data_IF_431088579712
#
_entry.id   IF_431088579712
#
_cell.length_a   1.000
_cell.length_b   1.000
_cell.length_c   1.000
_cell.angle_alpha   90.00
_cell.angle_beta   90.00
_cell.angle_gamma   90.00
#
_symmetry.space_group_name_H-M   'P 1'
#
loop_
_entity.id
_entity.type
_entity.pdbx_description
1 polymer ?
#
# COMPACT_ATOMS: atom_id res chain seq x y z
N UNK A 1 9.10 -42.14 -10.01
CA UNK A 1 9.67 -41.38 -9.23
C UNK A 1 9.92 -39.61 -9.46
N UNK A 2 10.37 -39.36 -10.11
CA UNK A 2 10.84 -38.12 -10.87
C UNK A 2 8.88 -37.02 -11.25
N UNK A 3 8.31 -38.82 -11.83
CA UNK A 3 6.80 -37.48 -11.65
C UNK A 3 6.14 -37.22 -10.66
N UNK A 4 5.92 -38.50 -9.63
CA UNK A 4 5.72 -38.26 -8.01
C UNK A 4 6.26 -36.78 -7.69
N UNK A 5 7.21 -36.08 -7.88
CA UNK A 5 7.99 -35.29 -7.03
C UNK A 5 7.76 -33.99 -7.78
N UNK A 6 7.65 -33.72 -9.10
CA UNK A 6 6.63 -33.19 -10.01
C UNK A 6 5.41 -33.04 -9.41
N UNK A 7 5.03 -33.41 -9.19
CA UNK A 7 3.13 -33.43 -8.78
C UNK A 7 3.24 -32.59 -7.78
N UNK A 8 4.04 -33.18 -6.84
CA UNK A 8 4.00 -32.67 -5.39
C UNK A 8 4.39 -31.33 -5.54
N UNK A 9 5.26 -30.90 -5.92
CA UNK A 9 6.16 -29.57 -6.23
C UNK A 9 5.04 -28.74 -6.72
N UNK A 10 4.54 -29.13 -7.65
CA UNK A 10 2.67 -28.52 -8.55
C UNK A 10 1.81 -28.38 -7.67
N UNK A 11 1.76 -29.14 -6.55
CA UNK A 11 0.42 -28.86 -5.81
C UNK A 11 1.21 -28.18 -4.79
N UNK A 12 2.44 -28.12 -4.27
CA UNK A 12 2.73 -26.60 -3.11
C UNK A 12 2.88 -25.32 -3.40
N UNK A 13 3.27 -25.56 -5.19
CA UNK A 13 3.64 -24.16 -5.56
C UNK A 13 2.09 -23.25 -5.47
N UNK A 14 1.28 -24.59 -6.54
CA UNK A 14 -0.26 -23.73 -6.00
C UNK A 14 -1.05 -23.65 -4.86
N UNK A 15 -0.45 -24.00 -3.42
CA UNK A 15 -0.87 -23.75 -2.29
C UNK A 15 -0.19 -22.89 -1.87
N UNK A 16 1.12 -22.26 -2.17
CA UNK A 16 1.70 -20.98 -1.79
C UNK A 16 1.12 -20.03 -1.95
N UNK A 17 0.95 -20.13 -4.11
CA UNK A 17 -0.29 -19.05 -4.61
C UNK A 17 -1.44 -18.42 -3.80
N UNK A 18 -2.19 -19.70 -3.42
CA UNK A 18 -2.97 -19.42 -2.81
C UNK A 18 -3.07 -18.85 -1.71
N UNK A 19 -1.92 -19.23 -0.45
CA UNK A 19 -2.36 -18.43 0.59
C UNK A 19 -1.56 -16.99 0.46
N UNK A 20 -0.22 -16.83 -0.37
CA UNK A 20 0.10 -15.69 -1.06
C UNK A 20 -1.03 -14.50 -1.18
N UNK A 21 -2.17 -14.77 -1.99
CA UNK A 21 -3.44 -13.73 -2.38
C UNK A 21 -3.96 -13.68 -1.27
N UNK A 22 -4.20 -14.79 -0.14
CA UNK A 22 -5.02 -14.36 0.89
C UNK A 22 -4.15 -13.44 1.64
N UNK A 23 -2.64 -13.85 1.93
CA UNK A 23 -2.44 -12.97 2.62
C UNK A 23 -2.40 -11.57 2.49
N UNK A 24 -2.06 -11.14 0.96
CA UNK A 24 -1.84 -9.98 0.13
C UNK A 24 -3.26 -9.40 0.34
N UNK A 25 -4.74 -9.81 0.38
CA UNK A 25 -5.94 -9.63 0.52
C UNK A 25 -6.44 -9.34 2.03
N UNK A 26 -5.72 -9.48 2.96
CA UNK A 26 -5.61 -9.79 4.52
C UNK A 26 -5.05 -8.41 4.63
N UNK A 27 -3.60 -7.86 4.42
CA UNK A 27 -2.82 -7.14 4.23
C UNK A 27 -3.86 -5.98 3.84
N UNK A 28 -4.31 -5.89 2.71
CA UNK A 28 -5.08 -4.97 2.21
C UNK A 28 -6.44 -3.99 3.46
N UNK A 29 -6.77 -5.55 3.27
CA UNK A 29 -8.01 -5.41 4.77
C UNK A 29 -8.01 -4.41 5.99
N UNK A 30 -6.39 -5.02 6.25
CA UNK A 30 -5.80 -4.19 7.38
C UNK A 30 -5.58 -2.72 7.58
N UNK A 31 -5.28 -2.45 6.04
CA UNK A 31 -4.85 -1.03 5.41
C UNK A 31 -5.87 0.10 5.39
N UNK A 32 -7.22 -0.58 5.18
CA UNK A 32 -8.25 -0.20 5.10
C UNK A 32 -8.99 0.04 6.21
N UNK A 33 -9.07 -0.50 7.31
CA UNK A 33 -9.65 -0.74 7.98
C UNK A 33 -8.72 0.29 9.57
N UNK A 34 -7.58 0.21 9.53
CA UNK A 34 -6.77 1.42 9.90
C UNK A 34 -5.93 0.60 11.33
N UNK A 35 -6.29 -0.92 10.80
CA UNK A 35 -5.09 -1.90 11.88
C UNK A 35 -3.69 -1.76 11.66
N UNK A 36 -3.22 -1.26 10.46
CA UNK A 36 -1.74 -1.51 10.32
C UNK A 36 -1.70 0.00 9.14
N UNK A 37 -0.66 0.36 9.01
CA UNK A 37 -0.05 1.82 8.06
C UNK A 37 0.89 1.30 7.20
N UNK A 38 1.11 2.59 6.14
CA UNK A 38 1.75 1.78 5.10
C UNK A 38 3.31 1.72 5.10
N UNK A 39 3.91 2.54 6.80
CA UNK A 39 5.16 2.29 7.33
C UNK A 39 4.88 0.72 7.98
N UNK A 40 4.30 0.60 9.16
CA UNK A 40 4.05 -0.62 9.66
C UNK A 40 4.11 -2.18 8.59
N UNK A 41 3.23 -1.94 7.45
CA UNK A 41 3.50 -2.88 6.27
C UNK A 41 4.55 -3.15 5.74
N UNK A 42 5.65 -1.98 5.26
CA UNK A 42 6.85 -1.92 4.89
C UNK A 42 8.12 -3.05 5.43
N UNK A 43 7.98 -2.30 6.89
CA UNK A 43 8.57 -3.65 7.90
C UNK A 43 8.07 -4.58 7.85
N UNK A 44 6.94 -5.36 8.07
CA UNK A 44 6.07 -6.43 7.85
C UNK A 44 7.12 -7.23 6.11
N UNK A 45 6.82 -6.38 5.63
CA UNK A 45 7.26 -7.30 4.10
C UNK A 45 8.69 -7.19 4.38
N UNK A 46 9.93 -7.08 4.93
CA UNK A 46 11.20 -7.53 5.13
C UNK A 46 10.89 -8.72 5.70
N UNK A 47 9.81 -9.56 6.47
CA UNK A 47 9.83 -10.74 6.38
C UNK A 47 8.55 -11.39 6.21
N UNK A 48 7.96 -11.27 5.25
CA UNK A 48 7.13 -11.68 4.63
C UNK A 48 7.08 -11.14 2.96
N UNK A 49 7.46 -12.17 2.15
CA UNK A 49 7.28 -12.59 0.94
C UNK A 49 6.26 -11.74 -0.43
N UNK A 50 5.18 -12.28 0.41
CA UNK A 50 3.82 -12.08 -0.04
C UNK A 50 3.13 -10.61 0.06
N UNK A 51 3.47 -9.94 1.20
CA UNK A 51 3.55 -8.44 1.53
C UNK A 51 4.31 -7.71 0.79
N UNK A 52 6.04 -8.28 0.58
CA UNK A 52 7.04 -7.46 -0.03
C UNK A 52 6.00 -7.42 -1.74
N UNK A 53 5.42 -8.13 -2.29
CA UNK A 53 5.25 -8.35 -3.43
C UNK A 53 3.56 -7.97 -3.59
N UNK A 54 3.01 -6.97 -2.85
CA UNK A 54 2.10 -6.39 -2.37
C UNK A 54 1.90 -4.84 -3.59
N UNK A 55 1.59 -5.10 -4.89
CA UNK A 55 1.53 -3.76 -5.51
C UNK A 55 1.33 -2.18 -4.48
N UNK A 56 2.24 -1.45 -4.97
CA UNK A 56 2.22 -0.21 -3.29
C UNK A 56 1.20 1.09 -4.26
N UNK A 57 0.43 0.71 -5.02
CA UNK A 57 -0.36 1.43 -5.46
C UNK A 57 -1.59 0.85 -5.12
N UNK A 58 -1.93 -0.08 -4.90
CA UNK A 58 -3.06 -1.16 -4.54
C UNK A 58 -3.15 -0.55 -2.83
N UNK A 59 -1.28 -0.89 -1.77
CA UNK A 59 -1.31 -0.60 -0.41
C UNK A 59 -1.65 1.02 -0.22
N UNK A 60 -1.77 2.08 -1.35
CA UNK A 60 -1.73 3.68 -0.82
C UNK A 60 -3.59 3.57 -0.94
N UNK A 61 -3.73 2.47 -1.79
CA UNK A 61 -5.25 3.19 -2.43
C UNK A 61 -6.20 2.71 -1.16
N UNK A 62 -5.75 1.06 -0.73
CA UNK A 62 -6.82 0.64 0.36
C UNK A 62 -5.83 1.83 2.37
N UNK A 63 -4.78 2.19 2.02
CA UNK A 63 -4.70 2.84 3.30
C UNK A 63 -5.51 4.66 3.34
N UNK A 64 -5.57 4.50 2.43
CA UNK A 64 -6.06 6.28 1.79
C UNK A 64 -7.37 5.99 1.37
N UNK A 65 -7.98 5.26 1.10
CA UNK A 65 -9.21 5.01 0.81
C UNK A 65 -9.89 5.84 -0.67
N UNK A 66 -8.33 5.83 -1.52
CA UNK A 66 -8.66 6.31 -3.03
C UNK A 66 -8.75 5.21 -3.89
N UNK A 67 -8.60 5.53 -5.38
CA UNK A 67 -8.68 4.50 -6.18
C UNK A 67 -7.52 3.77 -6.68
N UNK A 68 -7.22 2.87 -6.95
CA UNK A 68 -5.50 2.57 -7.44
C UNK A 68 -5.18 3.94 -8.58
N UNK A 69 -5.99 3.78 -9.50
CA UNK A 69 -5.56 5.10 -10.03
C UNK A 69 -5.02 6.12 -10.13
N UNK A 70 -5.96 7.19 -8.82
CA UNK A 70 -5.37 8.07 -8.62
C UNK A 70 -4.23 7.90 -7.62
N UNK A 71 -4.34 6.56 -6.96
CA UNK A 71 -2.76 6.34 -6.30
C UNK A 71 -1.60 6.33 -7.18
N UNK A 72 -1.46 5.57 -8.46
CA UNK A 72 -0.86 5.43 -9.54
C UNK A 72 -0.70 6.78 -9.73
N UNK A 73 -1.44 7.71 -9.63
CA UNK A 73 -1.60 9.15 -10.65
C UNK A 73 -0.58 10.10 -9.36
N UNK A 74 -1.01 9.62 -8.24
CA UNK A 74 -0.17 10.58 -7.50
C UNK A 74 1.38 9.98 -7.36
N UNK A 75 1.68 8.67 -7.17
CA UNK A 75 3.37 8.03 -7.17
C UNK A 75 4.16 8.85 -8.51
N UNK A 76 3.22 8.39 -9.60
CA UNK A 76 3.89 9.11 -10.97
C UNK A 76 4.27 10.29 -10.92
N UNK A 77 3.59 11.39 -9.89
CA UNK A 77 4.36 12.66 -9.83
C UNK A 77 4.85 12.95 -8.94
N UNK A 78 5.44 12.04 -7.80
CA UNK A 78 6.19 11.46 -7.06
C UNK A 78 7.56 10.96 -7.26
N UNK A 79 7.62 11.11 -8.37
CA UNK A 79 8.37 9.84 -10.04
C UNK A 79 8.67 8.74 -9.20
N UNK A 80 7.55 7.84 -8.78
CA UNK A 80 7.71 6.64 -8.44
C UNK A 80 6.80 5.71 -9.81
N UNK A 81 7.25 4.67 -9.66
CA UNK A 81 6.95 3.83 -10.80
C UNK A 81 6.24 2.99 -10.80
N UNK A 82 4.92 3.10 -11.56
CA UNK A 82 3.90 2.20 -10.97
C UNK A 82 3.82 1.15 -11.01
N UNK A 83 4.45 0.33 -10.96
CA UNK A 83 4.94 -0.74 -10.86
C UNK A 83 5.51 -1.16 -9.68
N UNK A 84 6.05 -0.22 -8.88
CA UNK A 84 6.41 -0.86 -7.66
C UNK A 84 5.97 -1.32 -6.66
N UNK A 85 6.03 -2.35 -6.15
CA UNK A 85 5.69 -3.50 -4.70
C UNK A 85 6.17 -2.49 -2.97
N UNK A 86 5.25 -2.80 -2.62
CA UNK A 86 5.65 -2.51 -1.26
C UNK A 86 7.24 -3.05 -0.47
N UNK A 87 7.91 -3.66 -0.92
CA UNK A 87 9.02 -4.25 -0.70
C UNK A 87 10.39 -3.14 -0.97
N UNK A 88 9.96 -2.26 -1.98
CA UNK A 88 10.67 -1.21 -2.46
C UNK A 88 10.80 -0.04 -1.42
N UNK A 89 9.58 -0.05 -0.67
CA UNK A 89 9.73 0.90 0.40
C UNK A 89 11.15 0.59 1.51
N UNK A 90 11.35 -0.44 1.27
CA UNK A 90 12.66 -0.55 2.50
C UNK A 90 13.85 -0.15 1.82
N UNK A 91 13.88 -0.15 0.24
CA UNK A 91 15.06 0.42 -0.38
C UNK A 91 15.58 1.78 0.34
N UNK A 92 16.93 2.34 0.31
CA UNK A 92 17.33 3.20 0.73
C UNK A 92 17.23 4.94 -0.31
N UNK A 93 17.17 4.22 -1.53
CA UNK A 93 16.77 5.19 -2.60
C UNK A 93 15.37 5.33 -2.38
N UNK A 94 14.43 5.12 -1.39
CA UNK A 94 12.84 4.97 -1.93
C UNK A 94 12.48 6.12 -0.84
N UNK A 95 13.53 6.71 0.42
CA UNK A 95 13.24 7.65 1.12
C UNK A 95 12.47 8.82 0.99
N UNK A 96 13.11 9.68 -0.06
CA UNK A 96 12.97 10.86 -0.67
C UNK A 96 11.47 11.05 -1.02
N UNK A 97 11.28 9.51 -2.37
CA UNK A 97 9.95 9.67 -2.99
C UNK A 97 8.90 9.17 -2.09
N UNK A 98 9.04 8.05 -1.12
CA UNK A 98 7.69 7.99 0.15
C UNK A 98 7.42 9.13 0.94
N UNK A 99 8.78 10.04 1.22
CA UNK A 99 8.29 11.40 2.37
C UNK A 99 7.20 12.29 1.01
N UNK A 100 8.11 12.35 -0.55
CA UNK A 100 7.20 13.16 -1.48
C UNK A 100 5.70 12.44 -1.33
N UNK A 101 5.29 11.04 -1.54
CA UNK A 101 3.97 10.52 -1.45
C UNK A 101 3.51 10.81 -0.26
N UNK A 102 3.97 10.44 1.00
CA UNK A 102 3.12 10.86 2.05
C UNK A 102 2.57 12.60 2.12
N UNK A 103 3.29 13.25 2.09
CA UNK A 103 2.82 14.92 1.95
C UNK A 103 1.97 15.06 0.83
N UNK A 104 2.50 14.20 -0.54
CA UNK A 104 0.86 14.17 -1.58
C UNK A 104 -0.25 13.84 -1.04
N UNK A 105 -0.41 12.71 -0.58
CA UNK A 105 -1.67 11.99 0.19
C UNK A 105 -2.22 13.16 1.54
N UNK A 106 -1.07 13.06 2.07
CA UNK A 106 -1.82 14.69 3.27
C UNK A 106 -2.54 15.78 2.28
N UNK A 107 -1.73 16.44 1.59
CA UNK A 107 -2.19 17.45 0.61
C UNK A 107 -3.31 17.43 0.13
N UNK A 108 -3.36 15.93 -0.94
CA UNK A 108 -4.88 15.33 -1.38
C UNK A 108 -6.34 15.25 -0.46
N UNK A 109 -6.01 14.95 0.73
CA UNK A 109 -6.67 14.85 2.07
C UNK A 109 -7.50 15.64 2.49
N UNK A 110 -6.42 16.89 2.33
CA UNK A 110 -6.73 18.64 2.91
C UNK A 110 -7.50 19.35 1.80
N UNK A 111 -7.53 18.56 0.69
CA UNK A 111 -8.31 19.48 -0.47
C UNK A 111 -9.65 18.76 -0.64
N UNK A 112 -9.92 17.47 -0.34
CA UNK A 112 -11.18 17.08 -0.42
C UNK A 112 -12.55 17.67 0.64
N UNK A 113 -12.23 18.61 0.41
CA UNK A 113 -13.81 19.46 1.23
C UNK A 113 -14.73 18.06 1.63
N UNK A 114 -15.58 17.49 1.17
CA UNK A 114 -16.25 16.16 1.34
C UNK A 114 -15.78 15.55 2.82
N UNK A 115 -14.72 15.05 2.48
CA UNK A 115 -13.98 13.96 3.63
C UNK A 115 -13.62 14.70 4.49
N UNK A 116 -12.84 16.18 4.53
CA UNK A 116 -12.91 17.34 5.76
C UNK A 116 -14.25 17.46 6.46
N UNK A 117 -15.23 17.67 5.79
CA UNK A 117 -16.26 17.88 6.27
C UNK A 117 -16.75 16.89 7.18
N UNK A 118 -16.66 15.22 6.43
CA UNK A 118 -17.44 13.92 6.68
C UNK A 118 -16.92 14.32 8.67
N UNK A 119 -15.44 14.48 8.46
CA UNK A 119 -14.79 14.46 9.60
C UNK A 119 -14.69 15.06 10.79
N UNK A 120 -15.54 16.76 10.27
CA UNK A 120 -16.08 17.48 10.67
C UNK A 120 -14.70 18.31 11.72
N UNK A 121 -13.64 18.23 11.22
CA UNK A 121 -12.60 19.00 11.51
C UNK A 121 -12.78 20.27 10.56
N UNK A 122 -12.36 20.00 8.95
CA UNK A 122 -12.54 21.11 7.96
C UNK A 122 -13.70 21.89 7.90
N UNK A 123 -13.54 23.19 7.85
CA UNK A 123 -12.52 24.36 7.55
C UNK A 123 -11.78 24.64 9.04
N UNK A 124 -12.52 24.29 10.02
CA UNK A 124 -12.24 24.48 11.07
C UNK A 124 -10.46 24.90 11.82
N UNK A 125 -9.92 23.48 11.31
CA UNK A 125 -8.31 23.41 11.01
C UNK A 125 -7.50 24.76 10.35
N UNK A 126 -8.26 24.94 9.00
CA UNK A 126 -7.44 25.63 8.01
C UNK A 126 -7.78 27.35 8.19
N UNK A 127 -8.65 27.51 9.58
CA UNK A 127 -8.74 28.93 9.91
C UNK A 127 -7.91 28.98 11.15
N UNK A 128 -7.78 28.00 12.13
CA UNK A 128 -6.94 27.47 13.07
C UNK A 128 -5.29 27.49 13.06
N UNK A 129 -4.97 27.51 11.62
CA UNK A 129 -3.41 26.87 11.27
C UNK A 129 -3.43 28.19 10.57
N UNK A 130 -3.07 29.49 10.45
CA UNK A 130 -2.88 30.40 9.64
C UNK A 130 -1.46 30.52 9.17
#
# INVERSE_FOLDING_TARGET
MDASVAVIDSDAGRFDAVVARATRAEALDRLRSGETTLESLAVESAFDRAVARLPLAAAVAAAHGISETRAAGLMARCRIRPDRRVGWLLSPLASRQAARLDRALSAEQLIDPGRQIAAGTWPFELVASP
#
